data_IF_563650222783
#
_entry.id   IF_563650222783
#
_cell.length_a   1.000
_cell.length_b   1.000
_cell.length_c   1.000
_cell.angle_alpha   90.00
_cell.angle_beta   90.00
_cell.angle_gamma   90.00
#
_symmetry.space_group_name_H-M   'P 1'
#
loop_
_entity.id
_entity.type
_entity.pdbx_description
1 polymer ?
#
# COMPACT_ATOMS: atom_id res chain seq x y z
N UNK A 1 3.96 34.53 -2.11
CA UNK A 1 2.51 34.65 -1.24
C UNK A 1 1.84 34.00 -1.07
N UNK A 2 1.82 32.57 -0.79
CA UNK A 2 0.69 31.87 -0.70
C UNK A 2 0.35 30.64 -0.10
N UNK A 3 0.86 31.12 1.19
CA UNK A 3 0.44 30.28 2.41
C UNK A 3 1.22 30.90 3.55
N UNK A 4 0.55 31.89 4.12
CA UNK A 4 0.57 32.82 4.91
C UNK A 4 -0.92 32.33 5.87
N UNK A 5 -1.30 31.72 6.62
CA UNK A 5 -2.37 31.01 7.13
C UNK A 5 -1.76 31.84 8.34
N UNK A 6 -3.19 32.91 8.47
CA UNK A 6 -3.01 34.09 9.74
C UNK A 6 -3.47 33.22 11.19
N UNK A 7 -2.34 33.15 11.72
CA UNK A 7 -2.31 32.24 12.68
C UNK A 7 -2.78 33.57 14.21
N UNK A 8 -3.38 34.32 13.78
CA UNK A 8 -3.80 35.18 14.91
C UNK A 8 -5.67 34.43 14.87
N UNK A 9 -6.06 33.83 13.99
CA UNK A 9 -7.10 33.22 13.05
C UNK A 9 -7.12 31.80 12.87
N UNK A 10 -6.09 31.28 12.91
CA UNK A 10 -5.78 29.82 12.63
C UNK A 10 -5.43 29.26 14.26
N UNK A 11 -5.58 28.75 15.11
CA UNK A 11 -5.34 28.08 16.15
C UNK A 11 -4.93 26.41 15.50
N UNK A 12 -4.00 26.13 15.83
CA UNK A 12 -3.11 24.91 15.96
C UNK A 12 -3.85 24.06 16.20
N UNK A 13 -4.60 23.69 17.38
CA UNK A 13 -5.30 22.71 17.92
C UNK A 13 -6.94 22.45 16.92
N UNK A 14 -7.24 23.76 16.30
CA UNK A 14 -8.40 23.26 15.37
C UNK A 14 -7.75 22.88 14.45
N UNK A 15 -6.99 23.20 13.70
CA UNK A 15 -6.27 22.51 12.46
C UNK A 15 -6.06 20.83 12.79
N UNK A 16 -5.42 20.59 14.38
CA UNK A 16 -5.07 19.05 14.09
C UNK A 16 -6.60 18.56 14.43
N UNK A 17 -7.92 18.91 14.85
CA UNK A 17 -9.10 18.47 14.90
C UNK A 17 -9.71 18.49 13.74
N UNK A 18 -9.54 19.25 12.56
CA UNK A 18 -9.86 19.12 11.06
C UNK A 18 -9.24 18.16 10.35
N UNK A 19 -8.24 17.75 10.54
CA UNK A 19 -7.47 16.73 9.72
C UNK A 19 -7.44 15.64 10.30
N UNK A 20 -7.82 15.37 11.57
CA UNK A 20 -8.26 14.17 12.41
C UNK A 20 -9.82 13.95 11.87
N UNK A 21 -10.99 14.92 12.16
CA UNK A 21 -11.67 14.24 11.40
C UNK A 21 -12.37 14.07 10.02
N UNK A 22 -11.03 14.38 9.27
CA UNK A 22 -11.13 14.18 7.40
C UNK A 22 -10.56 12.46 7.94
N UNK A 23 -9.86 12.04 8.87
CA UNK A 23 -9.28 10.88 8.98
C UNK A 23 -7.98 10.91 8.38
N UNK A 24 -6.99 11.66 8.66
CA UNK A 24 -5.74 11.56 8.81
C UNK A 24 -5.20 11.57 10.32
N UNK A 25 -4.12 11.58 10.20
CA UNK A 25 -3.61 11.85 11.42
C UNK A 25 -2.39 13.08 11.15
N UNK A 26 -2.66 13.94 12.65
CA UNK A 26 -1.95 15.23 12.27
C UNK A 26 -1.08 15.25 13.72
N UNK A 27 0.77 15.25 13.23
CA UNK A 27 1.33 15.45 14.45
C UNK A 27 2.00 16.90 13.90
N UNK A 28 1.81 17.69 15.41
CA UNK A 28 2.82 18.88 15.46
C UNK A 28 4.50 18.71 15.58
N UNK A 29 4.94 19.24 14.61
CA UNK A 29 6.58 18.55 14.75
C UNK A 29 6.99 20.26 16.11
N UNK A 30 7.59 20.15 16.37
CA UNK A 30 8.32 21.04 18.11
C UNK A 30 9.55 21.76 17.37
N UNK A 31 10.22 21.00 16.62
CA UNK A 31 11.35 21.94 16.10
C UNK A 31 11.52 21.40 14.73
N UNK A 32 12.14 22.23 13.86
CA UNK A 32 12.82 22.36 12.80
C UNK A 32 13.80 21.35 12.52
N UNK A 33 14.50 21.00 13.40
CA UNK A 33 15.64 19.78 13.43
C UNK A 33 15.14 18.38 13.42
N UNK A 34 13.87 18.14 13.62
CA UNK A 34 13.01 17.10 13.75
C UNK A 34 12.33 16.13 13.01
N UNK A 35 12.74 17.49 11.39
CA UNK A 35 11.78 16.83 10.07
C UNK A 35 12.65 16.07 10.04
N UNK A 36 12.59 14.58 9.31
CA UNK A 36 13.35 13.87 8.69
C UNK A 36 13.53 14.40 7.24
N UNK A 37 14.77 14.88 6.74
CA UNK A 37 14.72 14.83 5.60
C UNK A 37 14.10 14.17 4.60
N UNK A 38 13.40 14.95 3.48
CA UNK A 38 11.97 14.16 2.57
C UNK A 38 12.49 13.06 1.94
N UNK A 39 14.04 12.93 1.77
CA UNK A 39 14.91 11.67 0.93
C UNK A 39 15.05 10.94 1.63
N UNK A 40 14.89 10.60 3.26
CA UNK A 40 15.28 9.75 4.51
C UNK A 40 13.68 8.91 4.38
N UNK A 41 12.59 9.73 4.78
CA UNK A 41 11.29 9.26 4.47
C UNK A 41 11.39 8.66 3.36
N UNK A 42 11.23 9.26 2.05
CA UNK A 42 11.01 8.10 0.81
C UNK A 42 11.92 7.29 0.58
N UNK A 43 13.20 7.04 1.19
CA UNK A 43 13.78 5.66 1.11
C UNK A 43 13.38 4.59 1.77
N UNK A 44 12.83 5.07 3.24
CA UNK A 44 12.69 3.68 4.22
C UNK A 44 11.09 3.50 3.65
N UNK A 45 10.27 4.26 2.93
CA UNK A 45 8.86 3.77 2.28
C UNK A 45 9.30 2.82 1.61
N UNK A 46 10.01 3.47 0.18
CA UNK A 46 10.64 2.56 -0.83
C UNK A 46 11.19 0.96 -0.12
N UNK A 47 11.95 0.79 1.08
CA UNK A 47 12.50 -0.07 1.66
C UNK A 47 11.27 -1.37 2.27
N UNK A 48 11.01 -0.34 2.93
CA UNK A 48 9.45 -0.96 3.39
C UNK A 48 8.50 -1.13 2.32
N UNK A 49 8.09 -0.79 0.97
CA UNK A 49 7.17 -1.90 0.40
C UNK A 49 7.90 -2.32 -0.82
N UNK A 50 8.90 -2.64 -0.45
CA UNK A 50 9.85 -3.42 -1.74
C UNK A 50 9.75 -4.92 -1.14
N UNK A 51 9.97 -5.07 0.40
CA UNK A 51 9.66 -6.12 1.22
C UNK A 51 8.44 -6.42 1.03
N UNK A 52 7.30 -5.96 0.78
CA UNK A 52 6.02 -6.61 0.37
C UNK A 52 5.24 -6.91 -0.46
N UNK A 53 6.18 -5.87 -1.58
CA UNK A 53 6.30 -6.32 -2.89
C UNK A 53 6.69 -7.63 -3.54
N UNK A 54 7.66 -8.11 -2.65
CA UNK A 54 8.69 -9.53 -2.86
C UNK A 54 7.40 -10.34 -1.84
N UNK A 55 6.99 -10.11 -1.09
CA UNK A 55 6.70 -11.28 -0.30
C UNK A 55 5.29 -11.68 -1.21
N UNK A 56 4.67 -10.37 -1.58
CA UNK A 56 3.36 -10.99 -2.66
C UNK A 56 3.22 -11.21 -3.48
N UNK A 57 4.47 -11.07 -4.94
CA UNK A 57 5.08 -11.57 -6.17
C UNK A 57 4.98 -13.25 -5.81
N UNK A 58 6.01 -13.67 -4.74
CA UNK A 58 6.21 -14.35 -4.62
C UNK A 58 5.18 -15.67 -4.03
N UNK A 59 4.15 -15.27 -3.30
CA UNK A 59 3.28 -15.93 -3.01
C UNK A 59 2.19 -15.73 -4.16
N UNK A 60 1.83 -15.00 -5.02
CA UNK A 60 0.72 -14.44 -6.00
C UNK A 60 1.16 -15.74 -7.25
N UNK A 61 2.52 -15.45 -7.54
CA UNK A 61 3.09 -16.49 -8.57
C UNK A 61 2.53 -17.91 -9.13
N UNK A 62 2.98 -18.46 -7.64
CA UNK A 62 2.37 -19.95 -7.48
C UNK A 62 0.75 -20.07 -7.41
N UNK A 63 0.37 -18.79 -6.88
CA UNK A 63 -1.29 -19.02 -6.73
C UNK A 63 -2.05 -18.85 -7.92
N UNK A 64 -1.59 -17.69 -9.21
CA UNK A 64 -1.71 -17.91 -10.55
C UNK A 64 -1.77 -19.05 -10.98
N UNK A 65 -0.62 -19.66 -11.00
CA UNK A 65 0.27 -21.26 -11.72
C UNK A 65 -1.00 -22.64 -10.90
N UNK A 66 -1.08 -22.36 -9.94
CA UNK A 66 -2.04 -23.14 -9.68
C UNK A 66 -3.78 -23.05 -10.05
N UNK A 67 -4.49 -21.55 -10.30
CA UNK A 67 -5.51 -21.56 -10.76
C UNK A 67 -5.78 -21.60 -12.18
N UNK A 68 -4.73 -21.18 -12.74
CA UNK A 68 -4.39 -20.67 -14.31
C UNK A 68 -3.87 -21.96 -15.24
N UNK A 69 -3.07 -22.83 -14.31
CA UNK A 69 -2.09 -23.86 -15.23
C UNK A 69 -2.82 -25.00 -15.85
N UNK A 70 -4.22 -25.28 -15.24
CA UNK A 70 -5.03 -26.45 -16.20
C UNK A 70 -5.70 -25.70 -17.59
N UNK A 71 -5.51 -24.64 -17.62
CA UNK A 71 -5.78 -23.64 -19.14
C UNK A 71 -4.79 -23.58 -20.14
N UNK A 72 -3.46 -23.43 -19.33
CA UNK A 72 -2.39 -23.42 -19.99
C UNK A 72 -1.49 -24.33 -20.32
N UNK A 73 -2.71 -26.09 -20.01
CA UNK A 73 -2.10 -27.45 -20.64
C UNK A 73 -0.63 -28.00 -19.62
N UNK A 74 -0.46 -27.20 -18.33
CA UNK A 74 0.27 -28.19 -16.91
C UNK A 74 -0.90 -28.81 -16.05
N UNK A 75 -0.51 -30.22 -16.49
CA UNK A 75 -1.26 -31.37 -15.60
C UNK A 75 -1.21 -30.58 -14.38
N UNK A 76 -1.94 -31.07 -13.90
CA UNK A 76 -1.81 -30.68 -11.66
C UNK A 76 -2.42 -32.20 -11.14
N UNK A 77 -1.17 -32.42 -10.51
CA UNK A 77 -0.97 -33.63 -9.84
C UNK A 77 -2.56 -34.05 -9.02
N UNK A 78 -2.81 -35.21 -9.25
CA UNK A 78 -4.28 -35.54 -8.80
C UNK A 78 -4.57 -35.65 -7.39
N UNK A 79 -3.68 -35.86 -6.51
CA UNK A 79 -3.82 -35.28 -5.10
C UNK A 79 -4.24 -33.79 -5.14
N UNK A 80 -4.13 -32.79 -6.13
CA UNK A 80 -4.44 -31.04 -5.99
C UNK A 80 -5.77 -31.33 -6.84
N UNK A 81 -5.95 -31.94 -7.55
CA UNK A 81 -6.72 -31.41 -9.27
C UNK A 81 -8.01 -31.24 -8.47
N UNK A 82 -8.69 -30.01 -9.02
CA UNK A 82 -9.92 -29.31 -9.35
C UNK A 82 -11.19 -30.48 -8.81
N UNK A 83 -10.71 -31.19 -9.85
CA UNK A 83 -11.84 -32.45 -10.37
C UNK A 83 -12.15 -33.51 -9.17
N UNK A 84 -11.47 -33.87 -8.26
CA UNK A 84 -10.94 -34.76 -7.36
C UNK A 84 -11.10 -34.58 -6.02
N UNK A 85 -10.54 -33.42 -5.72
CA UNK A 85 -10.52 -32.85 -4.42
C UNK A 85 -10.79 -31.07 -3.77
N UNK A 86 -11.90 -30.85 -4.74
CA UNK A 86 -12.13 -29.53 -4.92
C UNK A 86 -11.55 -28.82 -3.59
N UNK A 87 -12.02 -29.53 -2.18
CA UNK A 87 -11.67 -28.36 -0.75
C UNK A 87 -10.29 -28.39 -0.68
N UNK A 88 -9.04 -29.16 -1.33
CA UNK A 88 -7.97 -29.38 -0.89
C UNK A 88 -7.41 -28.30 -1.98
N UNK A 89 -7.77 -28.09 -2.91
CA UNK A 89 -7.43 -26.99 -3.82
C UNK A 89 -7.98 -25.65 -3.37
N UNK A 90 -8.98 -25.73 -3.10
CA UNK A 90 -9.18 -24.34 -2.33
C UNK A 90 -8.42 -23.26 -1.23
N UNK A 91 -8.41 -24.63 -0.43
CA UNK A 91 -7.54 -24.77 0.89
C UNK A 91 -6.04 -23.89 0.68
N UNK A 92 -5.36 -24.70 -0.28
CA UNK A 92 -3.82 -24.59 -0.72
C UNK A 92 -3.98 -23.02 -1.37
N UNK A 93 -5.02 -22.62 -2.28
CA UNK A 93 -5.40 -20.82 -2.88
C UNK A 93 -5.16 -20.28 -1.64
N UNK A 94 -6.45 -20.69 -0.59
CA UNK A 94 -6.42 -19.78 0.62
C UNK A 94 -4.90 -19.81 1.34
N UNK A 95 -4.34 -20.59 1.57
CA UNK A 95 -3.19 -20.75 2.42
C UNK A 95 -1.85 -19.80 1.54
N UNK A 96 -2.04 -19.87 0.31
CA UNK A 96 -1.27 -18.91 -0.58
C UNK A 96 -1.14 -17.64 -0.37
N UNK A 97 -2.66 -17.16 -0.67
CA UNK A 97 -3.26 -16.20 -0.38
C UNK A 97 -3.25 -15.51 0.90
N UNK A 98 -3.04 -15.62 2.04
CA UNK A 98 -2.62 -15.40 3.38
C UNK A 98 -1.81 -14.29 3.47
N UNK A 99 -0.46 -14.80 2.95
CA UNK A 99 0.64 -14.02 3.24
C UNK A 99 0.74 -13.15 2.15
N UNK A 100 -0.25 -13.24 1.10
CA UNK A 100 -0.68 -11.46 0.17
C UNK A 100 -1.98 -10.32 0.88
N UNK A 101 -2.38 -11.37 1.59
CA UNK A 101 -3.54 -10.43 2.26
C UNK A 101 -2.80 -10.07 3.05
N UNK A 102 -1.80 -10.96 4.23
CA UNK A 102 -1.05 -9.87 5.41
C UNK A 102 0.04 -9.51 4.53
N UNK A 103 0.48 -9.27 3.11
CA UNK A 103 1.35 -8.30 3.08
C UNK A 103 0.70 -6.87 2.45
N UNK A 104 -0.42 -6.71 1.94
CA UNK A 104 -1.56 -5.86 1.85
C UNK A 104 -2.40 -5.67 2.65
N UNK A 105 -2.21 -5.49 4.06
CA UNK A 105 -3.09 -5.40 5.69
C UNK A 105 -3.16 -3.99 5.42
N UNK A 106 -2.41 -3.14 5.26
CA UNK A 106 -2.29 -1.49 4.72
C UNK A 106 -3.12 -1.07 4.05
N UNK A 107 -3.65 -1.60 3.24
CA UNK A 107 -4.95 -1.36 2.55
C UNK A 107 -6.56 -1.31 3.16
N UNK A 108 -6.37 -2.40 3.54
CA UNK A 108 -7.59 -2.99 4.76
C UNK A 108 -7.98 -1.87 5.64
N UNK A 109 -6.90 -1.83 6.27
CA UNK A 109 -6.91 -0.77 7.50
C UNK A 109 -7.25 0.59 7.45
N UNK A 110 -6.20 1.49 6.27
CA UNK A 110 -6.91 2.82 5.44
C UNK A 110 -8.09 2.50 5.18
N UNK A 111 -8.21 1.43 3.95
CA UNK A 111 -9.28 1.43 3.24
C UNK A 111 -10.78 1.83 4.07
N UNK A 112 -10.85 0.94 5.25
CA UNK A 112 -11.81 0.77 6.10
C UNK A 112 -11.71 2.15 6.85
N UNK A 113 -10.89 2.42 7.52
CA UNK A 113 -11.05 3.97 8.13
C UNK A 113 -11.56 4.88 6.90
N UNK A 114 -10.85 5.38 5.97
CA UNK A 114 -11.29 6.40 5.06
C UNK A 114 -13.12 6.06 4.44
N UNK A 115 -13.08 4.76 4.03
CA UNK A 115 -14.63 4.36 4.10
C UNK A 115 -15.41 4.55 5.16
N UNK A 116 -15.35 4.52 6.35
CA UNK A 116 -15.78 4.77 7.59
C UNK A 116 -16.56 6.64 7.60
N UNK A 117 -14.91 7.30 7.42
CA UNK A 117 -15.38 9.03 7.35
C UNK A 117 -15.56 9.51 6.48
N UNK A 118 -16.28 8.52 5.19
CA UNK A 118 -16.59 9.06 4.29
C UNK A 118 -16.11 9.82 2.94
N UNK A 119 -14.59 9.28 3.02
CA UNK A 119 -13.87 9.88 2.09
C UNK A 119 -13.19 8.29 1.81
N UNK A 120 -13.78 8.05 0.68
CA UNK A 120 -13.19 6.75 -0.20
C UNK A 120 -12.25 7.33 -1.05
N UNK A 121 -11.17 6.29 -1.16
CA UNK A 121 -9.33 6.49 -1.61
C UNK A 121 -9.66 5.25 -2.38
N UNK A 122 -8.60 5.15 -3.44
CA UNK A 122 -7.93 4.30 -3.70
C UNK A 122 -7.67 2.83 -3.34
N UNK A 123 -7.50 2.74 -1.72
CA UNK A 123 -7.19 2.09 -0.66
C UNK A 123 -8.51 1.58 -0.33
N UNK A 124 -9.28 1.83 -0.59
CA UNK A 124 -11.08 2.04 -0.29
C UNK A 124 -11.45 0.84 -1.14
N UNK A 125 -11.14 1.25 -2.87
CA UNK A 125 -11.67 0.50 -3.28
C UNK A 125 -11.18 -0.89 -3.79
N UNK A 126 -9.58 -1.25 -3.23
CA UNK A 126 -8.77 -2.35 -3.31
C UNK A 126 -9.33 -3.11 -2.16
N UNK A 127 -9.66 -2.37 -0.82
CA UNK A 127 -9.64 -3.56 0.36
C UNK A 127 -11.28 -4.07 0.05
N UNK A 128 -12.44 -3.21 -0.49
CA UNK A 128 -13.63 -3.49 -0.78
C UNK A 128 -13.71 -4.82 -1.74
N UNK A 129 -13.13 -4.66 -3.38
CA UNK A 129 -12.73 -5.38 -4.11
C UNK A 129 -11.93 -6.51 -3.75
N UNK A 130 -11.24 -6.69 -3.03
CA UNK A 130 -10.25 -8.06 -2.45
C UNK A 130 -10.95 -8.61 -1.46
N UNK A 131 -11.29 -7.83 -0.17
CA UNK A 131 -12.77 -8.34 0.72
C UNK A 131 -13.51 -9.18 0.21
N UNK A 132 -14.37 -8.30 -0.96
CA UNK A 132 -15.56 -9.31 -1.67
C UNK A 132 -15.29 -10.80 -2.37
N UNK A 133 -14.15 -10.59 -3.20
CA UNK A 133 -13.31 -11.97 -3.98
C UNK A 133 -13.08 -13.03 -2.79
N UNK A 134 -12.16 -12.69 -2.11
CA UNK A 134 -12.16 -13.45 -0.42
C UNK A 134 -13.27 -13.95 0.12
N UNK A 135 -14.18 -13.07 0.09
CA UNK A 135 -15.01 -13.32 1.35
C UNK A 135 -16.30 -14.17 0.58
N UNK A 136 -16.39 -13.92 -1.04
CA UNK A 136 -16.95 -15.21 -2.09
C UNK A 136 -16.75 -16.58 -2.44
N UNK A 137 -14.92 -16.24 -1.69
CA UNK A 137 -14.38 -17.32 -1.82
C UNK A 137 -14.63 -18.49 -1.15
N UNK A 138 -14.37 -18.18 0.01
CA UNK A 138 -15.11 -18.26 1.22
C UNK A 138 -16.26 -18.83 1.21
N UNK A 139 -17.04 -18.31 0.82
CA UNK A 139 -18.53 -18.82 0.80
C UNK A 139 -18.93 -19.65 -0.17
N UNK A 140 -18.37 -20.05 -1.57
CA UNK A 140 -18.28 -20.97 -2.22
C UNK A 140 -17.32 -22.15 -1.23
N UNK A 141 -16.65 -22.14 -0.98
CA UNK A 141 -15.92 -23.21 -0.08
C UNK A 141 -16.19 -23.85 0.82
N UNK A 142 -17.70 -23.54 1.26
CA UNK A 142 -17.92 -23.75 3.02
C UNK A 142 -19.44 -24.03 2.57
N UNK A 143 -19.78 -23.40 1.38
CA UNK A 143 -21.49 -23.62 0.87
C UNK A 143 -21.34 -25.11 0.94
N UNK A 144 -23.50 -25.03 0.46
CA UNK A 144 -23.37 -26.40 0.16
C UNK A 144 -23.39 -27.22 -1.15
N UNK A 145 -23.19 -26.06 -2.11
CA UNK A 145 -22.35 -26.58 -3.40
C UNK A 145 -20.87 -26.04 -3.61
N UNK A 146 -19.90 -27.23 -3.41
CA UNK A 146 -18.77 -26.62 -3.59
C UNK A 146 -18.32 -26.36 -5.22
N UNK A 147 -18.24 -25.34 -5.55
CA UNK A 147 -18.48 -24.67 -7.27
C UNK A 147 -16.71 -23.96 -7.60
N UNK A 148 -16.04 -25.18 -8.16
CA UNK A 148 -14.45 -24.85 -7.90
C UNK A 148 -14.65 -23.38 -8.96
N UNK A 149 -15.26 -23.13 -10.09
CA UNK A 149 -15.28 -22.14 -10.89
C UNK A 149 -15.54 -20.79 -9.98
N UNK A 150 -15.82 -20.55 -8.84
CA UNK A 150 -16.40 -19.01 -8.14
C UNK A 150 -15.24 -18.79 -6.93
N UNK A 151 -13.73 -19.90 -7.37
CA UNK A 151 -12.79 -19.16 -6.41
C UNK A 151 -12.12 -18.11 -6.83
N UNK A 152 -12.38 -17.09 -6.37
CA UNK A 152 -10.99 -16.05 -6.74
C UNK A 152 -10.39 -15.27 -6.05
N UNK A 153 -9.30 -16.17 -5.00
CA UNK A 153 -8.29 -15.98 -4.01
C UNK A 153 -7.35 -15.78 -5.25
N UNK A 154 -7.02 -16.04 -6.58
CA UNK A 154 -5.95 -15.56 -6.95
C UNK A 154 -6.19 -14.32 -7.98
N UNK A 155 -7.86 -13.83 -7.85
CA UNK A 155 -7.40 -12.39 -8.45
C UNK A 155 -7.59 -11.39 -7.58
N UNK A 156 -8.04 -11.94 -6.07
CA UNK A 156 -7.17 -10.78 -4.69
C UNK A 156 -5.72 -10.79 -4.70
N UNK A 157 -5.35 -12.34 -4.75
CA UNK A 157 -3.83 -12.06 -4.68
C UNK A 157 -3.21 -11.31 -6.11
N UNK A 158 -3.23 -11.17 -7.24
CA UNK A 158 -2.82 -10.82 -7.85
C UNK A 158 -3.44 -9.28 -8.00
N UNK A 159 -3.92 -8.58 -7.50
CA UNK A 159 -4.60 -7.24 -7.81
C UNK A 159 -3.98 -6.73 -6.44
N UNK A 160 -3.31 -6.88 -5.38
CA UNK A 160 -2.81 -6.67 -4.11
C UNK A 160 -1.09 -6.77 -4.39
N UNK A 161 -1.07 -7.86 -4.82
CA UNK A 161 0.57 -8.03 -5.81
C UNK A 161 0.86 -6.56 -6.91
N UNK A 162 -0.03 -6.26 -7.87
CA UNK A 162 0.37 -5.29 -8.65
C UNK A 162 0.19 -3.78 -8.13
N UNK A 163 -0.63 -3.64 -6.76
CA UNK A 163 -0.39 -2.75 -6.63
C UNK A 163 0.47 -2.42 -5.29
N UNK A 164 1.06 -3.17 -4.94
CA UNK A 164 2.14 -3.24 -4.16
C UNK A 164 3.04 -3.00 -5.02
N UNK A 165 3.39 -3.95 -6.05
CA UNK A 165 4.04 -3.25 -7.78
C UNK A 165 4.42 -1.76 -7.31
N UNK A 166 3.18 -1.49 -7.70
CA UNK A 166 2.87 0.27 -8.40
C UNK A 166 3.64 0.87 -7.04
N UNK A 167 3.03 0.75 -5.92
CA UNK A 167 3.33 1.48 -4.68
C UNK A 167 4.92 1.64 -4.80
N UNK A 168 5.33 0.31 -4.92
CA UNK A 168 6.53 0.64 -4.55
C UNK A 168 7.79 1.03 -5.88
N UNK A 169 7.04 1.15 -7.02
CA UNK A 169 7.51 1.79 -7.90
C UNK A 169 7.34 3.42 -7.82
N UNK A 170 6.47 4.09 -7.47
CA UNK A 170 5.58 4.96 -7.23
C UNK A 170 6.78 5.56 -5.75
N UNK A 171 7.29 4.52 -4.92
CA UNK A 171 8.32 5.23 -3.71
C UNK A 171 9.34 5.21 -4.23
N UNK A 172 10.04 4.86 -5.31
CA UNK A 172 11.32 4.42 -6.09
C UNK A 172 11.38 6.09 -6.63
N UNK A 173 10.23 5.80 -7.38
CA UNK A 173 10.45 7.51 -8.34
C UNK A 173 10.49 8.74 -7.40
N UNK A 174 9.77 9.01 -6.05
CA UNK A 174 9.71 9.98 -5.42
C UNK A 174 11.12 9.57 -4.45
N UNK A 175 11.48 8.90 -3.81
CA UNK A 175 12.96 8.65 -3.27
C UNK A 175 14.21 9.27 -4.26
N UNK A 176 14.15 9.02 -5.33
CA UNK A 176 15.10 10.21 -6.29
C UNK A 176 14.90 10.94 -6.62
N UNK A 177 13.47 11.28 -6.94
CA UNK A 177 13.51 12.64 -7.10
C UNK A 177 13.61 13.96 -5.92
N UNK A 178 13.28 13.33 -4.72
CA UNK A 178 13.67 14.01 -3.18
C UNK A 178 15.27 14.30 -3.13
N UNK A 179 16.11 12.86 -3.22
CA UNK A 179 17.23 12.87 -3.59
C UNK A 179 18.55 14.25 -4.01
N UNK A 180 17.38 14.37 -5.39
CA UNK A 180 18.32 14.90 -6.46
C UNK A 180 17.60 16.45 -6.15
N UNK A 181 16.55 16.61 -5.96
CA UNK A 181 16.09 17.96 -4.91
C UNK A 181 17.13 18.70 -3.52
N UNK A 182 17.35 17.44 -2.73
CA UNK A 182 18.47 17.74 -1.98
C UNK A 182 19.92 18.17 -1.95
N UNK A 183 20.14 17.59 -3.04
CA UNK A 183 21.25 17.51 -3.75
C UNK A 183 21.45 19.14 -3.93
N UNK A 184 20.59 19.44 -4.85
CA UNK A 184 20.79 20.97 -5.16
C UNK A 184 20.38 22.01 -3.98
N UNK A 185 19.60 21.61 -2.73
CA UNK A 185 19.28 22.32 -1.66
C UNK A 185 20.83 22.61 -0.81
N UNK A 186 21.79 21.26 -0.68
CA UNK A 186 23.09 21.56 -0.17
C UNK A 186 24.22 22.10 -0.50
N UNK A 187 23.81 22.56 -1.97
CA UNK A 187 25.01 23.75 -2.78
C UNK A 187 24.63 25.41 -2.29
N UNK A 188 23.30 25.19 -1.80
CA UNK A 188 23.05 26.92 -1.38
C UNK A 188 24.52 27.06 -0.25
N UNK A 189 24.68 28.14 0.15
CA UNK A 189 25.70 29.09 0.77
C UNK A 189 24.34 28.82 2.15
N UNK A 190 24.85 28.71 3.11
CA UNK A 190 24.62 28.19 4.69
C UNK A 190 24.77 29.46 5.34
N UNK A 191 25.74 30.26 4.73
CA UNK A 191 26.09 31.81 5.42
C UNK A 191 26.25 32.96 4.54
N UNK A 192 25.64 33.74 4.65
CA UNK A 192 25.68 34.92 3.79
C UNK A 192 26.59 36.41 4.51
N UNK A 193 27.50 36.42 3.65
CA UNK A 193 28.44 37.78 4.44
C UNK A 193 27.51 39.42 4.12
N UNK A 194 26.95 39.87 4.96
CA UNK A 194 26.32 41.00 4.77
C UNK A 194 27.22 42.29 4.96
N UNK A 195 27.36 42.86 3.90
CA UNK A 195 28.57 43.59 3.30
C UNK A 195 27.66 45.05 3.72
N UNK A 196 28.00 45.57 4.95
CA UNK A 196 27.53 47.14 5.05
C UNK A 196 28.47 48.37 5.12
N UNK A 197 27.98 49.51 4.71
CA UNK A 197 29.36 50.16 4.40
C UNK A 197 30.34 49.54 3.74
N UNK A 198 30.99 48.63 3.12
CA UNK A 198 31.84 48.31 2.69
C UNK A 198 32.68 47.55 3.76
N UNK A 199 32.57 47.20 4.75
CA UNK A 199 32.66 46.23 5.97
C UNK A 199 32.51 44.94 6.14
N UNK A 200 33.15 43.97 6.12
CA UNK A 200 32.82 42.35 6.20
C UNK A 200 32.34 42.44 7.41
#
# INVERSE_FOLDING_TARGET
DVCSSDLEIANPAKLESAVEAAGFEAHRLKDSDDIPEPSEKSEQDYVKFRGKMWLAIVFSVPLVLLAMGPMLGFPLPVWIAPETNPLRYGLIQLLLTLPVLWAGRDFYTKGFSTFVHRNPNMDTLVAMGTAAAVGFSLWNMFGTELNVEGFYFETAGVIIALILLGKSLEAKSKSRASAAISSLLKLRPKEAILVHEGKE
#
